data_IF_204607578662
#
_entry.id   IF_204607578662
#
_cell.length_a   1.000
_cell.length_b   1.000
_cell.length_c   1.000
_cell.angle_alpha   90.00
_cell.angle_beta   90.00
_cell.angle_gamma   90.00
#
_symmetry.space_group_name_H-M   'P 1'
#
loop_
_entity.id
_entity.type
_entity.pdbx_description
1 polymer ?
#
# COMPACT_ATOMS: atom_id res chain seq x y z
N UNK A 1 -9.70 -7.73 -6.97
CA UNK A 1 -8.09 -6.83 -6.39
C UNK A 1 -7.58 -5.57 -6.40
N UNK A 2 -7.73 -5.00 -4.98
CA UNK A 2 -7.57 -3.78 -4.40
C UNK A 2 -5.73 -3.32 -4.51
N UNK A 3 -4.64 -4.44 -4.54
CA UNK A 3 -3.74 -3.59 -4.80
C UNK A 3 -2.86 -4.83 -5.42
N UNK A 4 -1.76 -4.55 -5.83
CA UNK A 4 -0.59 -5.70 -6.90
C UNK A 4 0.97 -5.03 -6.59
N UNK A 5 1.83 -6.29 -6.18
CA UNK A 5 3.08 -5.54 -6.40
C UNK A 5 3.84 -5.81 -7.51
N UNK A 6 4.70 -4.95 -8.02
CA UNK A 6 5.79 -5.15 -8.94
C UNK A 6 6.53 -5.89 -8.56
N UNK A 7 6.59 -7.10 -8.77
CA UNK A 7 8.18 -7.88 -8.19
C UNK A 7 9.39 -7.76 -8.82
N UNK A 8 9.22 -7.41 -10.03
CA UNK A 8 10.40 -7.24 -11.34
C UNK A 8 10.17 -6.52 -12.31
N UNK A 9 10.85 -5.62 -13.19
CA UNK A 9 11.04 -5.27 -14.28
C UNK A 9 11.89 -5.45 -15.40
N UNK A 10 11.79 -5.90 -16.42
CA UNK A 10 12.85 -5.97 -17.62
C UNK A 10 12.44 -5.71 -18.59
N UNK A 11 13.65 -6.15 -19.94
CA UNK A 11 13.58 -4.80 -20.91
C UNK A 11 12.21 -5.99 -21.72
N UNK A 12 11.69 -5.10 -22.24
CA UNK A 12 10.88 -5.75 -23.69
C UNK A 12 11.54 -6.06 -24.47
N UNK A 13 11.44 -6.98 -25.05
CA UNK A 13 11.88 -8.32 -25.94
C UNK A 13 11.96 -7.75 -27.53
N UNK A 14 11.01 -6.70 -27.76
CA UNK A 14 10.88 -5.99 -29.14
C UNK A 14 11.69 -5.07 -29.20
N UNK A 15 12.12 -4.81 -28.69
CA UNK A 15 13.43 -3.16 -28.33
C UNK A 15 12.28 -1.86 -27.97
N UNK A 16 11.62 -2.33 -27.32
CA UNK A 16 10.64 -0.94 -26.87
C UNK A 16 11.13 -0.90 -25.45
N UNK A 17 10.45 0.47 -25.05
CA UNK A 17 10.54 0.47 -23.49
C UNK A 17 11.81 1.85 -23.15
N UNK A 18 12.28 1.54 -21.95
CA UNK A 18 13.24 2.50 -21.37
C UNK A 18 14.79 1.86 -20.95
N UNK A 19 15.50 1.26 -21.63
CA UNK A 19 16.22 0.29 -21.11
C UNK A 19 17.65 1.29 -20.44
N UNK A 20 17.73 1.96 -20.61
CA UNK A 20 18.21 3.25 -19.45
C UNK A 20 17.98 3.30 -18.10
N UNK A 21 16.56 3.02 -18.36
CA UNK A 21 15.84 3.35 -16.58
C UNK A 21 15.76 2.00 -16.10
N UNK A 22 16.21 0.89 -16.80
CA UNK A 22 15.81 -0.55 -16.23
C UNK A 22 16.81 -0.70 -14.85
N UNK A 23 17.49 -0.47 -15.13
CA UNK A 23 18.72 -0.66 -13.72
C UNK A 23 18.25 0.01 -12.74
N UNK A 24 17.89 1.38 -12.73
CA UNK A 24 17.38 2.21 -10.96
C UNK A 24 15.92 1.78 -10.98
N UNK A 25 14.88 1.67 -11.62
CA UNK A 25 13.70 1.05 -11.50
C UNK A 25 14.36 -0.75 -11.19
N UNK A 26 14.63 -1.58 -11.25
CA UNK A 26 15.57 -2.47 -10.83
C UNK A 26 15.22 -2.45 -8.68
N UNK A 27 16.43 -1.39 -8.99
CA UNK A 27 17.16 -1.47 -7.63
C UNK A 27 15.74 -0.79 -6.58
N UNK A 28 14.72 -0.20 -7.07
CA UNK A 28 13.76 -0.06 -5.98
C UNK A 28 12.24 -0.52 -5.80
N UNK A 29 12.63 -2.00 -6.54
CA UNK A 29 11.79 -3.05 -6.53
C UNK A 29 12.12 -4.33 -5.40
N UNK A 30 11.18 -4.52 -4.69
CA UNK A 30 10.03 -4.74 -5.05
C UNK A 30 9.32 -3.62 -4.90
N UNK A 31 7.82 -3.11 -5.03
CA UNK A 31 7.19 -2.02 -4.97
C UNK A 31 5.67 -2.47 -4.83
N UNK A 32 4.76 -1.94 -3.93
CA UNK A 32 3.41 -2.22 -3.99
C UNK A 32 2.07 -0.88 -4.38
N UNK A 33 1.15 -0.94 -5.20
CA UNK A 33 0.20 -0.07 -5.34
C UNK A 33 -0.79 -0.65 -5.18
N UNK A 34 -1.75 0.50 -4.94
CA UNK A 34 -3.18 -0.13 -4.92
C UNK A 34 -3.35 0.51 -6.60
N UNK A 35 -4.63 -0.63 -6.63
CA UNK A 35 -5.04 -0.40 -7.84
C UNK A 35 -6.73 0.29 -8.06
N UNK A 36 -5.97 2.10 -8.58
CA UNK A 36 -7.06 2.68 -8.39
C UNK A 36 -8.59 2.67 -9.24
N UNK A 37 -7.79 2.10 -10.73
CA UNK A 37 -9.49 1.89 -11.43
C UNK A 37 -8.80 0.98 -12.77
N UNK A 38 -9.75 0.98 -13.23
CA UNK A 38 -9.48 0.57 -15.05
C UNK A 38 -9.88 1.38 -15.63
N UNK A 39 -8.84 1.87 -16.88
CA UNK A 39 -8.69 3.38 -17.52
C UNK A 39 -8.74 2.56 -19.52
N UNK A 40 -9.96 2.84 -20.13
CA UNK A 40 -9.86 2.40 -21.17
C UNK A 40 -8.37 3.18 -22.23
N UNK A 41 -7.89 2.33 -22.60
CA UNK A 41 -6.93 3.29 -23.95
C UNK A 41 -7.48 2.98 -25.48
N UNK A 42 -6.34 3.72 -26.44
CA UNK A 42 -6.85 4.06 -27.51
C UNK A 42 -7.10 2.35 -28.15
N UNK A 43 -6.30 1.30 -27.87
CA UNK A 43 -5.82 0.08 -28.35
C UNK A 43 -6.39 -0.93 -28.02
N UNK A 44 -6.86 -1.10 -26.58
CA UNK A 44 -7.48 -1.61 -25.33
C UNK A 44 -8.13 -1.44 -23.88
N UNK A 45 -8.88 -1.99 -23.82
CA UNK A 45 -10.00 -1.32 -22.88
C UNK A 45 -9.57 -1.57 -21.53
N UNK A 46 -8.43 -2.72 -21.36
CA UNK A 46 -8.35 -2.78 -19.87
C UNK A 46 -6.84 -2.95 -19.09
N UNK A 47 -6.17 -1.60 -19.33
CA UNK A 47 -5.54 -0.87 -18.76
C UNK A 47 -5.96 -0.50 -17.12
N UNK A 48 -5.06 -0.78 -16.20
CA UNK A 48 -5.12 -0.50 -14.62
C UNK A 48 -4.50 0.38 -14.25
N UNK A 49 -4.73 1.90 -13.67
CA UNK A 49 -3.69 2.87 -12.63
C UNK A 49 -3.60 2.01 -11.74
N UNK A 50 -2.42 2.09 -11.51
CA UNK A 50 -2.15 1.64 -10.00
C UNK A 50 -0.99 3.18 -9.41
N UNK A 51 -1.87 3.19 -8.00
CA UNK A 51 -0.93 4.23 -7.03
C UNK A 51 -0.02 3.62 -5.79
N UNK A 52 1.27 3.72 -6.46
CA UNK A 52 2.34 3.19 -5.90
C UNK A 52 2.60 3.43 -4.42
N UNK A 53 3.15 2.95 -3.37
CA UNK A 53 3.46 3.12 -2.07
C UNK A 53 4.53 2.23 -1.84
N UNK A 54 5.62 2.97 -1.30
CA UNK A 54 6.50 4.28 -1.72
C UNK A 54 6.14 4.19 -3.00
N UNK A 55 6.51 5.82 -4.03
CA UNK A 55 6.58 6.30 -5.10
C UNK A 55 7.84 5.89 -5.51
N UNK A 56 8.22 5.62 -6.85
CA UNK A 56 9.62 5.34 -7.43
C UNK A 56 10.01 6.81 -7.95
N UNK A 57 11.22 6.71 -8.06
CA UNK A 57 12.46 7.71 -8.47
C UNK A 57 12.41 7.01 -9.90
N UNK A 58 12.33 8.30 -10.64
CA UNK A 58 13.09 8.23 -11.98
C UNK A 58 13.75 9.38 -12.89
N UNK A 59 15.04 8.89 -13.19
CA UNK A 59 16.08 10.14 -13.75
C UNK A 59 15.65 9.74 -15.43
N UNK A 60 14.70 10.89 -16.04
CA UNK A 60 14.48 10.73 -17.55
C UNK A 60 16.33 11.34 -18.45
N UNK A 61 16.05 10.97 -19.93
CA UNK A 61 17.07 11.34 -20.54
C UNK A 61 17.17 12.80 -20.53
N UNK A 62 18.20 13.54 -20.95
CA UNK A 62 18.63 14.48 -20.58
C UNK A 62 17.63 15.63 -21.69
N UNK A 63 17.07 15.21 -23.20
CA UNK A 63 15.89 15.60 -24.03
C UNK A 63 14.75 15.82 -23.70
N UNK A 64 14.04 14.71 -22.07
CA UNK A 64 13.10 14.72 -21.71
C UNK A 64 12.48 15.70 -21.19
N UNK A 65 11.04 16.07 -22.15
CA UNK A 65 10.45 17.58 -22.40
C UNK A 65 9.79 17.43 -20.62
N UNK A 66 10.39 17.97 -19.41
CA UNK A 66 9.69 18.26 -18.05
C UNK A 66 8.35 19.30 -18.19
N UNK A 67 7.81 19.90 -18.88
CA UNK A 67 6.73 20.68 -19.53
C UNK A 67 5.80 19.43 -19.28
N UNK A 68 5.78 18.92 -20.08
CA UNK A 68 4.70 17.43 -19.96
C UNK A 68 4.30 16.90 -18.25
N UNK A 69 5.43 17.32 -17.19
CA UNK A 69 4.97 16.62 -15.78
C UNK A 69 4.71 17.87 -15.20
N UNK A 70 4.32 17.95 -13.80
CA UNK A 70 4.12 18.41 -12.55
C UNK A 70 5.29 19.23 -11.62
N UNK A 71 5.52 19.92 -11.62
CA UNK A 71 6.66 20.55 -10.73
C UNK A 71 7.01 20.27 -9.46
N UNK A 72 5.57 20.12 -8.80
CA UNK A 72 5.76 19.55 -7.46
C UNK A 72 6.26 18.10 -7.31
N UNK A 73 6.55 17.05 -8.52
CA UNK A 73 6.86 15.66 -7.71
C UNK A 73 8.65 15.74 -8.63
N UNK A 74 8.86 16.51 -9.04
CA UNK A 74 10.39 17.38 -9.52
C UNK A 74 11.02 17.25 -7.67
N UNK A 75 12.47 16.19 -8.02
CA UNK A 75 12.92 15.59 -7.34
C UNK A 75 14.79 16.20 -7.48
N UNK A 76 15.71 16.79 -6.58
CA UNK A 76 17.18 16.33 -7.26
C UNK A 76 17.94 15.77 -6.16
N UNK A 77 18.95 14.99 -6.90
CA UNK A 77 19.85 14.05 -6.06
C UNK A 77 21.40 13.86 -6.72
N UNK A 78 22.17 13.44 -6.30
CA UNK A 78 23.52 13.45 -6.89
C UNK A 78 23.65 13.31 -8.34
N UNK A 79 22.78 12.33 -8.61
CA UNK A 79 22.63 12.03 -10.07
C UNK A 79 21.72 13.04 -11.02
N UNK A 80 20.89 14.06 -10.26
CA UNK A 80 20.74 14.35 -11.27
C UNK A 80 18.88 15.18 -10.50
N UNK A 81 18.37 15.46 -11.93
CA UNK A 81 17.33 16.21 -11.72
C UNK A 81 16.30 14.52 -12.00
N UNK A 82 15.10 14.29 -11.02
CA UNK A 82 14.23 13.05 -11.18
C UNK A 82 13.01 13.06 -10.89
N UNK A 83 11.98 12.74 -11.44
CA UNK A 83 10.77 12.69 -11.61
C UNK A 83 10.26 10.97 -10.37
N UNK A 84 9.15 12.07 -9.23
CA UNK A 84 8.63 10.93 -8.70
C UNK A 84 6.95 10.67 -9.06
N UNK A 85 7.47 8.98 -9.34
CA UNK A 85 6.50 8.47 -9.80
C UNK A 85 5.34 7.93 -9.27
N UNK A 86 4.26 8.01 -8.80
CA UNK A 86 3.12 8.06 -7.74
C UNK A 86 2.47 6.90 -8.49
N UNK A 87 2.02 7.14 -9.78
CA UNK A 87 1.26 6.13 -10.58
C UNK A 87 1.80 5.23 -11.59
N UNK A 88 1.30 3.91 -11.93
CA UNK A 88 2.06 3.03 -13.29
C UNK A 88 0.62 2.84 -14.35
N UNK A 89 0.98 2.68 -15.12
CA UNK A 89 -0.38 1.71 -15.88
C UNK A 89 0.43 0.69 -16.22
N UNK A 90 -0.88 -0.82 -16.11
CA UNK A 90 -0.04 -1.93 -16.44
C UNK A 90 -1.21 -2.31 -17.05
N UNK A 91 -0.85 -3.07 -18.16
CA UNK A 91 -1.60 -4.27 -18.94
C UNK A 91 -1.15 -5.21 -18.91
N UNK A 92 -1.97 -6.38 -19.46
CA UNK A 92 -1.51 -7.94 -19.46
C UNK A 92 -0.94 -7.93 -21.06
N UNK A 93 0.43 -9.06 -21.11
CA UNK A 93 1.50 -8.86 -22.43
C UNK A 93 0.09 -9.48 -23.43
N UNK A 94 -0.89 -10.09 -22.93
CA UNK A 94 -1.84 -10.32 -24.18
C UNK A 94 -3.29 -10.04 -24.16
N UNK A 95 -3.72 -9.39 -25.02
CA UNK A 95 -4.88 -9.02 -25.01
C UNK A 95 -6.07 -9.42 -24.33
N UNK A 96 -7.18 -9.43 -23.74
CA UNK A 96 -7.73 -10.07 -23.38
C UNK A 96 -7.51 -10.94 -22.24
N UNK A 97 -6.20 -10.96 -21.91
CA UNK A 97 -6.07 -11.66 -20.14
C UNK A 97 -6.34 -10.59 -19.26
N UNK A 98 -6.53 -10.78 -18.38
CA UNK A 98 -6.95 -10.02 -16.73
C UNK A 98 -5.93 -10.36 -15.95
N UNK A 99 -5.90 -9.09 -14.92
CA UNK A 99 -4.93 -9.01 -13.69
C UNK A 99 -6.36 -9.73 -12.89
N UNK A 100 -6.29 -11.28 -12.47
CA UNK A 100 -7.09 -11.72 -11.55
C UNK A 100 -6.11 -11.88 -9.99
N UNK A 101 -7.08 -12.26 -8.92
CA UNK A 101 -6.86 -12.26 -7.86
C UNK A 101 -6.06 -13.61 -7.77
N UNK A 102 -5.01 -13.46 -6.61
CA UNK A 102 -3.99 -14.66 -6.32
C UNK A 102 -2.88 -14.60 -7.45
N UNK A 103 -3.04 -14.50 -8.24
CA UNK A 103 -2.46 -14.00 -9.37
C UNK A 103 -0.45 -13.90 -9.06
N UNK A 104 0.38 -14.44 -9.12
CA UNK A 104 2.02 -14.32 -9.11
C UNK A 104 2.59 -14.74 -10.14
N UNK A 105 3.50 -13.16 -9.86
CA UNK A 105 4.11 -13.19 -11.25
C UNK A 105 3.81 -13.22 -12.22
N UNK A 106 2.47 -12.29 -12.24
CA UNK A 106 1.96 -12.01 -13.26
C UNK A 106 2.27 -11.18 -14.65
N UNK A 107 2.88 -11.56 -15.98
CA UNK A 107 3.58 -10.92 -16.74
C UNK A 107 2.40 -9.76 -17.43
N UNK A 108 3.18 -8.03 -17.42
CA UNK A 108 2.84 -7.25 -17.55
C UNK A 108 3.62 -6.38 -18.39
N UNK A 109 3.02 -5.21 -19.64
CA UNK A 109 3.48 -4.01 -19.63
C UNK A 109 3.51 -2.93 -18.75
N UNK A 110 4.75 -2.31 -18.33
CA UNK A 110 4.57 -1.12 -17.29
C UNK A 110 5.11 0.01 -18.22
N UNK A 111 4.06 1.13 -18.21
CA UNK A 111 4.44 2.53 -18.04
C UNK A 111 4.24 3.45 -16.96
N UNK A 112 5.25 3.98 -16.81
CA UNK A 112 5.33 5.23 -15.69
C UNK A 112 4.50 6.51 -16.09
N UNK A 113 3.83 6.69 -15.13
CA UNK A 113 2.82 8.13 -15.28
C UNK A 113 3.93 9.49 -15.38
N UNK A 114 3.80 9.93 -15.87
CA UNK A 114 4.70 11.40 -15.90
C UNK A 114 3.77 12.44 -15.39
N UNK A 115 2.85 12.64 -16.08
CA UNK A 115 1.46 13.29 -15.79
C UNK A 115 0.27 13.07 -14.93
N UNK A 116 0.58 13.26 -13.79
CA UNK A 116 -0.71 12.96 -12.60
C UNK A 116 -2.12 13.14 -13.13
N UNK A 117 -2.89 14.02 -13.73
CA UNK A 117 -3.68 14.31 -14.12
C UNK A 117 -4.65 12.93 -15.16
N UNK A 118 -3.85 11.83 -16.03
CA UNK A 118 -4.13 11.00 -16.36
C UNK A 118 -5.17 9.90 -15.38
N UNK A 119 -5.15 10.15 -13.35
CA UNK A 119 -6.19 9.44 -12.62
C UNK A 119 -7.61 10.16 -12.74
N UNK A 120 -7.57 11.36 -13.59
CA UNK A 120 -8.76 12.00 -13.96
C UNK A 120 -9.76 11.73 -15.57
N UNK A 121 -8.71 11.66 -16.19
CA UNK A 121 -9.07 11.09 -17.34
C UNK A 121 -10.11 9.90 -18.17
N UNK A 122 -11.15 10.19 -18.71
CA UNK A 122 -11.89 8.88 -18.82
C UNK A 122 -11.28 7.50 -19.86
N UNK A 123 -10.33 8.30 -20.77
CA UNK A 123 -9.77 7.61 -21.56
C UNK A 123 -7.96 7.65 -21.06
N UNK A 124 -7.29 6.42 -21.36
CA UNK A 124 -5.84 6.80 -21.26
C UNK A 124 -4.94 7.24 -22.52
N UNK A 125 -4.27 8.43 -22.69
CA UNK A 125 -3.69 9.02 -23.31
C UNK A 125 -1.99 8.57 -23.14
N UNK A 126 -1.44 8.33 -23.88
CA UNK A 126 0.04 7.80 -23.65
C UNK A 126 0.94 8.56 -23.58
N UNK A 127 0.69 9.68 -24.08
CA UNK A 127 1.64 10.96 -24.17
C UNK A 127 2.05 11.54 -22.34
N UNK A 128 0.76 10.91 -21.53
CA UNK A 128 0.65 11.16 -20.41
C UNK A 128 1.94 10.09 -19.25
N UNK A 129 2.65 9.07 -20.16
CA UNK A 129 2.75 8.22 -19.91
C UNK A 129 4.70 8.03 -20.45
N UNK A 130 5.28 7.43 -20.05
CA UNK A 130 6.69 6.70 -20.44
C UNK A 130 6.95 4.94 -20.89
N UNK A 131 6.26 4.20 -21.07
CA UNK A 131 6.66 3.04 -21.64
C UNK A 131 7.89 2.73 -20.76
N UNK A 132 8.03 1.85 -19.68
CA UNK A 132 9.10 1.25 -19.21
C UNK A 132 9.30 -0.33 -19.47
N UNK A 133 8.79 -0.78 -19.95
CA UNK A 133 8.99 -2.05 -19.99
C UNK A 133 7.96 -3.51 -19.77
N UNK A 134 8.64 -4.87 -19.82
CA UNK A 134 7.32 -5.87 -19.18
C UNK A 134 7.75 -5.88 -17.57
N UNK A 135 6.97 -6.28 -16.79
CA UNK A 135 7.29 -6.45 -15.50
C UNK A 135 6.39 -7.68 -14.87
N UNK A 136 7.07 -8.32 -13.85
CA UNK A 136 6.31 -9.34 -13.37
C UNK A 136 5.52 -8.42 -12.48
N UNK A 137 3.98 -8.92 -12.10
CA UNK A 137 3.60 -8.42 -10.99
C UNK A 137 2.63 -9.62 -9.91
N UNK A 138 2.59 -9.63 -8.71
CA UNK A 138 1.79 -10.42 -7.97
C UNK A 138 0.82 -9.91 -7.57
N UNK A 139 -0.49 -10.45 -7.64
CA UNK A 139 -1.62 -9.90 -6.19
C UNK A 139 -0.81 -10.39 -5.12
N UNK A 140 -1.02 -9.12 -4.53
CA UNK A 140 -0.90 -9.46 -2.99
C UNK A 140 -2.68 -9.33 -2.56
N UNK A 141 -2.94 -10.28 -1.91
CA UNK A 141 -4.17 -9.91 -1.01
C UNK A 141 -4.06 -8.96 -0.22
N UNK A 142 -4.83 -7.57 -0.50
CA UNK A 142 -4.40 -6.67 -0.39
C UNK A 142 -3.60 -6.80 0.90
N UNK A 143 -2.65 -5.65 0.50
CA UNK A 143 -1.53 -5.63 1.72
C UNK A 143 -2.56 -5.67 2.96
N UNK A 144 -2.49 -6.60 3.71
CA UNK A 144 -3.58 -6.21 4.88
C UNK A 144 -2.67 -5.39 5.44
N UNK A 145 -2.62 -4.36 5.74
CA UNK A 145 -1.65 -3.40 6.29
C UNK A 145 -2.29 -4.03 7.87
N UNK A 146 -3.24 -5.05 8.07
CA UNK A 146 -3.29 -5.85 9.29
C UNK A 146 -2.02 -6.13 9.40
N UNK A 147 -1.55 -5.83 10.51
CA UNK A 147 -0.25 -6.17 11.33
C UNK A 147 -1.33 -6.98 12.39
N UNK A 148 -0.69 -8.24 11.97
CA UNK A 148 -1.39 -9.51 13.14
C UNK A 148 -1.10 -9.02 14.24
N UNK A 149 -2.50 -8.87 15.16
CA UNK A 149 -2.36 -8.72 16.12
C UNK A 149 -2.72 -9.99 17.45
N UNK A 150 -1.90 -10.32 18.51
CA UNK A 150 -1.80 -11.38 19.36
C UNK A 150 -2.09 -10.53 19.89
N UNK A 151 -3.74 -11.05 21.20
CA UNK A 151 -4.19 -10.36 22.47
C UNK A 151 -3.34 -10.87 23.46
N UNK A 152 -2.65 -9.60 24.05
CA UNK A 152 -1.95 -10.09 25.20
C UNK A 152 -2.78 -9.66 26.81
N UNK A 153 -3.41 -8.47 26.12
CA UNK A 153 -4.41 -8.50 27.88
C UNK A 153 -5.40 -7.42 27.35
N UNK A 154 -6.93 -7.61 27.99
CA UNK A 154 -8.01 -7.00 28.16
C UNK A 154 -8.90 -6.74 29.31
N UNK A 155 -9.58 -5.46 29.11
CA UNK A 155 -10.43 -4.46 30.42
C UNK A 155 -11.68 -5.03 29.13
N UNK A 156 -12.80 -6.24 29.22
CA UNK A 156 -13.99 -6.16 28.67
C UNK A 156 -14.71 -4.78 28.66
N UNK A 157 -14.99 -4.31 26.88
CA UNK A 157 -15.81 -2.74 27.24
C UNK A 157 -14.71 -1.36 27.39
N UNK A 158 -13.89 -1.98 28.06
CA UNK A 158 -12.73 -0.48 28.03
C UNK A 158 -11.77 -0.27 27.19
N UNK A 159 -10.37 -1.34 26.78
CA UNK A 159 -9.33 -1.97 26.13
C UNK A 159 -8.70 -2.85 25.59
N UNK A 160 -8.38 -3.21 24.45
CA UNK A 160 -7.73 -4.77 24.73
C UNK A 160 -6.21 -4.17 23.79
N UNK A 161 -5.30 -4.80 24.57
CA UNK A 161 -3.92 -4.58 24.28
C UNK A 161 -3.65 -6.00 23.57
N UNK A 162 -2.81 -5.37 22.55
CA UNK A 162 -2.36 -6.55 21.05
C UNK A 162 -0.55 -6.10 20.94
N UNK A 163 0.22 -7.36 20.78
CA UNK A 163 1.26 -7.56 20.16
C UNK A 163 1.16 -7.58 18.37
N UNK A 164 1.84 -6.68 17.86
CA UNK A 164 2.11 -6.76 16.02
C UNK A 164 3.16 -8.14 15.95
N UNK A 165 2.76 -8.70 15.11
CA UNK A 165 3.58 -9.43 13.81
C UNK A 165 5.08 -8.55 14.27
N UNK A 166 5.11 -7.09 13.97
CA UNK A 166 6.58 -6.27 13.98
C UNK A 166 6.81 -5.85 15.02
N UNK A 167 6.84 -6.45 16.17
CA UNK A 167 6.95 -6.11 17.65
C UNK A 167 6.29 -5.25 18.03
N UNK A 168 5.53 -4.35 17.39
CA UNK A 168 4.78 -3.18 17.87
C UNK A 168 3.75 -2.96 18.95
N UNK A 169 3.28 -2.54 19.72
CA UNK A 169 2.02 -2.66 20.47
C UNK A 169 0.78 -2.10 19.96
N UNK A 170 -0.41 -2.39 20.01
CA UNK A 170 -1.55 -1.85 19.73
C UNK A 170 -2.31 -2.00 20.85
N UNK A 171 -3.24 -0.62 21.14
CA UNK A 171 -4.25 -0.42 22.01
C UNK A 171 -5.22 0.04 21.80
N UNK A 172 -6.42 -1.10 21.66
CA UNK A 172 -7.90 -0.83 21.25
C UNK A 172 -8.20 0.35 22.25
N UNK A 173 -8.92 0.91 21.76
CA UNK A 173 -9.67 1.44 23.50
C UNK A 173 -11.49 2.14 22.58
N UNK A 174 -12.33 1.31 23.82
CA UNK A 174 -13.50 1.54 22.98
C UNK A 174 -14.27 2.85 23.61
N UNK A 175 -14.75 3.47 23.00
CA UNK A 175 -15.72 5.24 22.91
C UNK A 175 -17.00 5.13 22.30
N UNK A 176 -17.71 5.61 23.83
CA UNK A 176 -19.22 5.37 23.66
C UNK A 176 -19.87 6.82 22.81
N UNK A 177 -19.90 6.51 21.34
CA UNK A 177 -20.20 7.77 20.49
C UNK A 177 -21.58 8.04 20.26
N UNK A 178 -22.09 9.54 20.13
CA UNK A 178 -23.50 9.38 19.71
C UNK A 178 -24.23 9.71 20.62
N UNK A 179 -25.75 10.27 20.89
CA UNK A 179 -26.96 10.44 21.44
C UNK A 179 -27.58 8.64 21.27
N UNK A 180 -27.78 7.43 20.72
CA UNK A 180 -27.63 5.98 20.99
C UNK A 180 -26.45 5.41 21.54
N UNK A 181 -24.95 6.26 22.37
CA UNK A 181 -24.03 5.43 22.47
C UNK A 181 -23.80 4.63 22.10
N UNK A 182 -23.45 4.73 20.73
CA UNK A 182 -23.14 3.41 19.75
C UNK A 182 -20.94 3.23 20.25
N UNK A 183 -20.70 2.38 21.20
CA UNK A 183 -19.23 1.54 21.14
C UNK A 183 -18.47 1.01 20.00
N UNK A 184 -17.45 2.43 20.04
CA UNK A 184 -16.87 2.46 18.63
C UNK A 184 -15.21 2.19 19.32
N UNK A 185 -14.48 0.92 18.72
CA UNK A 185 -13.43 0.95 19.01
C UNK A 185 -12.33 1.15 18.29
N UNK A 186 -11.60 2.03 18.45
CA UNK A 186 -10.46 2.86 17.49
C UNK A 186 -9.12 2.20 18.36
N UNK A 187 -7.99 2.43 17.42
CA UNK A 187 -6.57 1.50 17.72
C UNK A 187 -5.85 2.84 17.64
N UNK A 188 -4.89 2.73 18.43
CA UNK A 188 -3.60 3.54 18.99
C UNK A 188 -2.47 2.76 18.78
N UNK A 189 -1.32 2.97 18.47
CA UNK A 189 -0.09 2.98 18.50
C UNK A 189 0.76 3.30 19.39
N UNK A 190 1.20 2.03 20.45
CA UNK A 190 2.74 2.57 21.26
C UNK A 190 3.54 3.03 20.75
N UNK A 191 4.21 4.32 21.14
CA UNK A 191 5.25 4.87 20.99
C UNK A 191 6.59 4.33 21.45
N UNK A 192 7.64 3.74 21.25
CA UNK A 192 8.80 3.24 21.52
C UNK A 192 8.67 1.93 21.48
N UNK A 193 8.57 1.34 20.96
CA UNK A 193 8.49 -0.03 20.83
C UNK A 193 8.43 -1.14 22.06
N UNK A 194 8.24 -0.32 23.61
CA UNK A 194 8.09 -1.15 24.65
C UNK A 194 6.81 -1.49 25.01
N UNK A 195 6.28 -2.92 25.81
CA UNK A 195 5.20 -3.00 26.36
C UNK A 195 5.25 -2.38 27.22
N UNK A 196 3.69 -1.04 27.15
CA UNK A 196 3.37 -0.52 27.72
C UNK A 196 3.16 -1.21 29.51
N UNK A 197 3.65 -0.23 30.45
CA UNK A 197 3.63 -0.41 31.44
C UNK A 197 1.63 -1.43 32.45
N UNK A 198 1.29 0.60 32.20
CA UNK A 198 -0.28 0.62 32.36
C UNK A 198 -1.16 0.90 31.23
N UNK A 199 -1.32 -0.13 30.63
CA UNK A 199 -2.31 -0.21 29.25
C UNK A 199 -3.99 0.48 29.64
N UNK A 200 -4.11 0.59 31.28
CA UNK A 200 -5.73 1.17 31.69
C UNK A 200 -5.21 2.48 32.07
N UNK A 201 -4.07 3.06 32.49
CA UNK A 201 -3.65 4.61 32.78
C UNK A 201 -3.73 5.30 31.04
N UNK A 202 -3.04 4.19 29.99
CA UNK A 202 -3.31 4.94 28.49
C UNK A 202 -4.60 5.34 28.30
N UNK A 203 -5.31 3.79 27.99
CA UNK A 203 -6.66 4.16 27.76
C UNK A 203 -7.58 5.01 28.17
N UNK A 204 -7.29 5.51 29.87
CA UNK A 204 -8.16 6.71 30.31
C UNK A 204 -7.36 8.08 30.06
N UNK A 205 -6.40 8.31 29.49
CA UNK A 205 -5.68 9.46 28.97
C UNK A 205 -5.94 9.48 27.91
N UNK A 206 -5.94 8.67 26.75
CA UNK A 206 -6.62 8.69 25.49
C UNK A 206 -8.27 9.22 25.08
N UNK A 207 -8.62 8.52 26.49
CA UNK A 207 -10.46 8.68 25.88
C UNK A 207 -10.72 10.40 26.77
N UNK A 208 -9.44 11.02 27.73
CA UNK A 208 -9.99 12.41 28.15
C UNK A 208 -9.95 13.15 27.18
N UNK A 209 -8.81 12.89 26.64
CA UNK A 209 -7.56 14.31 25.95
C UNK A 209 -8.28 13.97 24.52
N UNK A 210 -8.93 12.95 23.64
CA UNK A 210 -9.20 13.06 22.08
C UNK A 210 -9.80 14.17 22.07
N UNK A 211 -9.87 14.44 20.75
CA UNK A 211 -9.15 14.09 19.56
C UNK A 211 -7.87 14.60 19.98
N UNK A 212 -7.20 15.18 20.77
CA UNK A 212 -5.91 15.36 20.43
C UNK A 212 -4.92 14.77 21.59
N UNK A 213 -5.30 13.78 21.14
CA UNK A 213 -3.96 12.87 21.75
C UNK A 213 -2.66 12.59 21.02
N UNK A 214 -1.54 12.31 21.67
CA UNK A 214 -0.16 12.52 21.04
C UNK A 214 0.12 11.27 20.73
N UNK A 215 -1.14 10.14 20.45
CA UNK A 215 -1.04 8.50 19.95
C UNK A 215 -1.37 8.42 18.50
N UNK A 216 -0.73 8.05 17.54
CA UNK A 216 -0.85 7.40 16.21
C UNK A 216 -2.27 6.76 16.01
N UNK A 217 -3.35 7.31 15.47
CA UNK A 217 -4.46 6.49 15.58
C UNK A 217 -4.31 5.69 14.18
N UNK A 218 -4.84 4.50 13.93
CA UNK A 218 -4.33 3.28 12.89
C UNK A 218 -5.83 2.87 12.74
N UNK A 219 -6.43 2.72 11.42
CA UNK A 219 -7.38 2.23 10.44
C UNK A 219 -7.73 0.21 11.72
N UNK A 220 -8.91 0.58 11.49
CA UNK A 220 -9.34 -0.91 11.71
C UNK A 220 -9.17 -1.86 10.79
N UNK A 221 -9.10 -1.46 9.32
CA UNK A 221 -8.26 -2.24 8.30
C UNK A 221 -6.65 -2.05 8.35
N UNK A 222 -5.99 -1.87 9.31
CA UNK A 222 -4.91 -1.93 9.24
C UNK A 222 -4.47 -3.05 10.17
N UNK A 223 -5.42 -3.84 10.97
CA UNK A 223 -5.47 -4.82 11.68
C UNK A 223 -5.55 -6.10 11.52
N UNK A 224 -5.42 -6.94 11.64
CA UNK A 224 -5.77 -8.45 11.86
C UNK A 224 -5.79 -9.31 12.70
N UNK A 225 -6.82 -9.38 12.97
CA UNK A 225 -7.31 -10.20 14.40
C UNK A 225 -6.73 -11.84 13.99
N UNK A 226 -5.67 -12.03 14.19
CA UNK A 226 -5.65 -14.39 14.74
C UNK A 226 -6.11 -14.21 15.43
N UNK A 227 -7.03 -15.46 14.87
CA UNK A 227 -8.54 -16.17 16.06
C UNK A 227 -7.71 -16.86 17.06
N UNK A 228 -8.37 -17.23 17.96
CA UNK A 228 -7.64 -17.35 19.89
C UNK A 228 -7.10 -19.14 19.26
N UNK A 229 -5.46 -19.23 19.45
CA UNK A 229 -5.08 -20.36 19.57
C UNK A 229 -5.87 -20.70 20.98
N UNK A 230 -7.04 -20.88 21.40
CA UNK A 230 -8.02 -21.31 22.61
C UNK A 230 -7.10 -22.54 23.13
N UNK A 231 -6.58 -22.60 25.03
CA UNK A 231 -5.65 -23.71 25.43
C UNK A 231 -6.07 -24.91 25.36
N UNK A 232 -5.30 -26.19 24.95
CA UNK A 232 -5.95 -27.31 24.50
C UNK A 232 -6.25 -28.26 25.57
N UNK A 233 -7.69 -28.28 25.86
CA UNK A 233 -7.99 -29.34 26.98
C UNK A 233 -7.25 -30.42 27.30
N UNK A 234 -6.56 -30.79 28.28
CA UNK A 234 -6.18 -31.90 28.38
C UNK A 234 -6.72 -32.83 28.96
N UNK A 235 -7.86 -33.43 28.61
CA UNK A 235 -8.90 -34.50 29.29
C UNK A 235 -7.30 -35.77 29.36
N UNK A 236 -6.77 -35.65 30.85
CA UNK A 236 -6.11 -36.62 31.27
C UNK A 236 -6.81 -38.59 30.72
N UNK A 237 -7.10 -39.40 30.70
CA UNK A 237 -8.36 -40.37 31.46
C UNK A 237 -8.22 -40.78 32.61
N UNK A 238 -9.14 -41.04 33.33
CA UNK A 238 -9.40 -41.53 34.76
C UNK A 238 -10.08 -43.13 34.24
#
# INVERSE_FOLDING_TARGET
>A
MPHLTIDSIDWDQSGGGLPYAIPELQSQLPVSGRVARQIPGPDRSDYFFVVLNPPLRFHPQPDFDWSRTQPEFHGRDDAGAFLRIYAVIVCSLAVGTQLHNGMKRFPVQLALVIDNTVGRDEHLTFEKCEYAGQALVSDVPSPSNSIELTKLADSPWEWTLYEASDGSFVLRVMFSEGPYKIDVGRYFLMQGGLRPDDPADIAARIKRDYPTVDFTEISKSTVAHTVDGGPASTKGPV
#
